data_IF_382757677682
#
_entry.id   IF_382757677682
#
_cell.length_a   1.000
_cell.length_b   1.000
_cell.length_c   1.000
_cell.angle_alpha   90.00
_cell.angle_beta   90.00
_cell.angle_gamma   90.00
#
_symmetry.space_group_name_H-M   'P 1'
#
loop_
_entity.id
_entity.type
_entity.pdbx_description
1 polymer ?
#
# COMPACT_ATOMS: atom_id res chain seq x y z
N UNK A 1 28.75 -5.42 -4.95
CA UNK A 1 27.60 -6.84 -5.04
C UNK A 1 27.26 -6.84 -6.78
N UNK A 2 27.01 -8.40 -6.75
CA UNK A 2 26.24 -8.38 -7.96
C UNK A 2 25.28 -7.65 -8.31
N UNK A 3 24.69 -6.66 -9.52
CA UNK A 3 23.61 -6.30 -9.44
C UNK A 3 21.93 -7.25 -9.34
N UNK A 4 21.74 -6.97 -8.56
CA UNK A 4 20.25 -7.64 -8.44
C UNK A 4 19.64 -7.67 -9.86
N UNK A 5 19.47 -9.04 -10.45
CA UNK A 5 18.29 -9.75 -11.43
C UNK A 5 16.89 -9.19 -11.32
N UNK A 6 16.36 -8.74 -11.38
CA UNK A 6 14.54 -8.56 -11.68
C UNK A 6 13.55 -9.37 -12.42
N UNK A 7 13.06 -9.77 -11.58
CA UNK A 7 11.61 -10.19 -12.66
C UNK A 7 9.77 -9.82 -12.24
N UNK A 8 9.63 -9.23 -13.15
CA UNK A 8 7.90 -8.69 -13.35
C UNK A 8 7.13 -9.33 -13.64
N UNK A 9 6.15 -9.83 -12.87
CA UNK A 9 4.95 -10.31 -13.13
C UNK A 9 3.41 -9.72 -13.12
N UNK A 10 3.02 -9.50 -14.39
CA UNK A 10 2.05 -8.43 -14.41
C UNK A 10 2.45 -7.14 -15.28
N UNK A 11 1.88 -6.32 -16.59
CA UNK A 11 2.47 -4.99 -17.00
C UNK A 11 0.78 -4.28 -16.41
N UNK A 12 0.18 -4.26 -16.10
CA UNK A 12 -0.50 -3.63 -15.60
C UNK A 12 -0.40 -1.71 -15.01
N UNK A 13 -1.29 -0.61 -14.43
CA UNK A 13 -0.81 0.15 -13.95
C UNK A 13 0.58 -0.18 -12.55
N UNK A 14 0.33 -0.84 -12.07
CA UNK A 14 1.31 -0.97 -11.11
C UNK A 14 2.56 -1.93 -11.34
N UNK A 15 2.48 -2.62 -12.38
CA UNK A 15 3.72 -3.56 -13.21
C UNK A 15 4.49 -1.69 -13.46
N UNK A 16 3.90 -0.94 -14.10
CA UNK A 16 4.72 0.00 -14.92
C UNK A 16 5.20 1.06 -13.40
N UNK A 17 4.48 0.86 -12.38
CA UNK A 17 5.67 1.77 -11.43
C UNK A 17 6.41 0.86 -10.42
N UNK A 18 6.31 -0.21 -11.44
CA UNK A 18 7.29 -1.35 -10.20
C UNK A 18 8.52 -1.38 -11.76
N UNK A 19 8.44 -1.26 -12.43
CA UNK A 19 9.52 -0.82 -14.08
C UNK A 19 10.07 0.18 -13.32
N UNK A 20 9.10 1.43 -13.75
CA UNK A 20 9.70 2.93 -13.12
C UNK A 20 10.80 2.92 -11.93
N UNK A 21 10.61 2.12 -10.60
CA UNK A 21 11.18 2.38 -9.52
C UNK A 21 12.15 1.55 -9.53
N UNK A 22 12.29 0.40 -10.79
CA UNK A 22 13.52 -0.57 -10.96
C UNK A 22 14.23 0.07 -11.79
N UNK A 23 14.02 1.13 -12.34
CA UNK A 23 15.33 1.77 -13.42
C UNK A 23 15.54 3.33 -12.87
N UNK A 24 14.80 3.63 -11.85
CA UNK A 24 15.03 5.16 -11.49
C UNK A 24 16.15 4.98 -10.15
N UNK A 25 15.74 3.88 -9.11
CA UNK A 25 16.58 3.69 -8.34
C UNK A 25 17.66 4.24 -7.99
N UNK A 26 18.67 3.57 -8.52
CA UNK A 26 20.15 3.58 -8.81
C UNK A 26 20.24 4.98 -9.30
N UNK A 27 19.67 5.89 -10.22
CA UNK A 27 19.89 7.27 -10.51
C UNK A 27 19.87 8.15 -9.13
N UNK A 28 18.37 8.18 -8.31
CA UNK A 28 18.08 9.08 -7.60
C UNK A 28 18.34 8.41 -6.22
N UNK A 29 19.04 7.36 -5.87
CA UNK A 29 19.62 7.31 -4.66
C UNK A 29 21.23 7.63 -4.53
N UNK A 30 21.70 6.52 -5.80
CA UNK A 30 23.34 6.83 -6.07
C UNK A 30 24.30 5.21 -5.18
N UNK A 31 23.49 5.18 -3.49
CA UNK A 31 23.80 4.00 -2.90
C UNK A 31 23.48 2.99 -2.68
N UNK A 32 22.74 2.44 -4.00
CA UNK A 32 22.66 1.01 -4.48
C UNK A 32 22.97 0.67 -5.70
N UNK A 33 22.93 -0.52 -5.97
CA UNK A 33 23.61 -0.86 -7.35
C UNK A 33 22.71 -0.40 -8.32
N UNK A 34 23.48 -0.21 -9.60
CA UNK A 34 21.88 -0.88 -10.16
C UNK A 34 21.22 -2.29 -11.07
N UNK A 35 19.96 -2.31 -10.81
CA UNK A 35 19.16 -3.44 -11.06
C UNK A 35 19.06 -3.85 -12.21
N UNK A 36 19.56 -4.83 -12.63
CA UNK A 36 19.11 -5.75 -13.93
C UNK A 36 17.97 -6.07 -14.69
N UNK A 37 17.13 -5.35 -15.11
CA UNK A 37 15.61 -5.69 -15.66
C UNK A 37 15.70 -7.05 -16.40
N UNK A 38 15.73 -8.01 -16.11
CA UNK A 38 15.68 -9.52 -16.69
C UNK A 38 14.69 -10.10 -17.18
N UNK A 39 13.98 -10.11 -16.51
CA UNK A 39 12.89 -11.18 -17.24
C UNK A 39 11.14 -10.65 -17.04
N UNK A 40 10.61 -10.19 -17.70
CA UNK A 40 9.10 -9.60 -17.65
C UNK A 40 8.04 -10.80 -17.89
N UNK A 41 7.08 -11.12 -17.37
CA UNK A 41 6.02 -12.08 -18.11
C UNK A 41 4.50 -11.51 -17.78
N UNK A 42 3.65 -11.61 -18.90
CA UNK A 42 2.41 -10.94 -19.29
C UNK A 42 1.53 -12.12 -19.37
N UNK A 43 0.15 -12.64 -19.47
CA UNK A 43 -0.52 -13.67 -20.46
C UNK A 43 -0.36 -13.68 -21.05
N UNK A 44 -0.60 -12.25 -21.94
CA UNK A 44 -0.63 -12.07 -23.15
C UNK A 44 0.87 -11.95 -23.77
N UNK A 45 1.31 -13.18 -24.66
CA UNK A 45 2.30 -12.49 -25.24
C UNK A 45 3.28 -11.64 -26.63
N UNK A 46 1.98 -10.99 -27.17
CA UNK A 46 1.72 -9.62 -27.89
C UNK A 46 2.45 -8.38 -27.03
N UNK A 47 1.86 -8.83 -25.80
CA UNK A 47 1.71 -7.69 -24.98
C UNK A 47 3.03 -7.65 -24.02
N UNK A 48 3.39 -9.28 -23.61
CA UNK A 48 4.82 -9.47 -22.95
C UNK A 48 5.88 -8.75 -23.77
N UNK A 49 5.97 -9.25 -25.04
CA UNK A 49 7.49 -8.62 -26.05
C UNK A 49 6.87 -7.26 -26.02
N UNK A 50 5.98 -6.44 -26.17
CA UNK A 50 5.95 -4.68 -26.00
C UNK A 50 5.84 -4.05 -24.94
N UNK A 51 5.76 -4.32 -24.00
CA UNK A 51 5.87 -3.76 -22.15
C UNK A 51 7.33 -4.55 -21.71
N UNK A 52 8.19 -5.67 -22.51
CA UNK A 52 9.17 -6.08 -22.09
C UNK A 52 10.72 -5.07 -22.84
N UNK A 53 10.24 -4.34 -24.44
CA UNK A 53 10.97 -3.26 -24.64
C UNK A 53 10.32 -2.27 -23.79
N UNK A 54 9.43 -1.83 -23.92
CA UNK A 54 8.89 -0.38 -23.54
C UNK A 54 9.79 -0.42 -21.73
N UNK A 55 9.42 -1.62 -21.06
CA UNK A 55 10.25 -1.20 -19.38
C UNK A 55 11.43 -1.12 -19.33
N UNK A 56 12.19 -2.11 -20.45
CA UNK A 56 13.99 -2.18 -20.83
C UNK A 56 13.81 -3.73 -20.09
N UNK A 57 13.13 -4.51 -20.46
CA UNK A 57 13.52 -6.08 -19.67
C UNK A 57 14.54 -6.63 -20.88
N UNK A 58 15.31 -7.75 -20.79
CA UNK A 58 15.82 -7.99 -21.36
C UNK A 58 15.47 -9.73 -21.84
N UNK A 59 14.45 -10.10 -21.27
CA UNK A 59 13.35 -11.25 -21.71
C UNK A 59 12.19 -10.81 -21.48
N UNK A 60 11.18 -11.49 -22.07
CA UNK A 60 9.53 -11.58 -22.36
C UNK A 60 9.07 -12.85 -22.10
N UNK A 61 8.32 -13.37 -21.58
CA UNK A 61 7.38 -14.69 -21.79
C UNK A 61 5.50 -14.20 -21.48
N UNK A 62 5.14 -15.62 -22.15
CA UNK A 62 3.53 -15.31 -21.79
C UNK A 62 3.33 -16.65 -20.37
N UNK A 63 4.39 -17.04 -19.87
CA UNK A 63 4.68 -18.05 -18.90
C UNK A 63 5.15 -17.65 -17.66
N UNK A 64 4.62 -17.16 -16.42
CA UNK A 64 5.01 -16.68 -15.53
C UNK A 64 6.36 -17.56 -15.17
N UNK A 65 6.02 -18.44 -14.97
CA UNK A 65 6.71 -19.81 -14.43
C UNK A 65 8.35 -20.06 -14.68
N UNK A 66 8.58 -19.48 -16.12
CA UNK A 66 9.53 -19.80 -17.36
C UNK A 66 10.98 -18.40 -16.34
N UNK A 67 9.81 -17.18 -15.95
CA UNK A 67 10.18 -16.59 -15.07
C UNK A 67 10.94 -16.72 -13.84
N UNK A 68 10.50 -17.30 -13.29
CA UNK A 68 10.39 -18.11 -11.92
C UNK A 68 11.43 -18.39 -11.52
N UNK A 69 11.80 -19.38 -12.81
CA UNK A 69 12.59 -21.00 -12.99
C UNK A 69 14.12 -20.04 -13.40
N UNK A 70 13.99 -18.94 -14.04
CA UNK A 70 15.35 -18.13 -14.49
C UNK A 70 16.28 -18.04 -13.39
N UNK A 71 17.10 -18.33 -13.96
CA UNK A 71 18.24 -18.98 -12.47
C UNK A 71 19.14 -17.05 -12.42
N UNK A 72 18.66 -15.99 -13.43
CA UNK A 72 19.68 -14.85 -13.48
C UNK A 72 18.69 -14.33 -12.73
N UNK A 73 16.99 -14.06 -12.44
CA UNK A 73 16.05 -13.49 -11.48
C UNK A 73 16.73 -13.70 -10.06
N UNK A 74 16.46 -12.57 -8.96
CA UNK A 74 17.10 -12.74 -8.03
C UNK A 74 16.12 -12.19 -6.67
N UNK A 75 15.10 -10.96 -7.12
CA UNK A 75 13.87 -10.43 -6.52
C UNK A 75 12.66 -10.92 -8.00
N UNK A 76 11.07 -10.97 -7.62
CA UNK A 76 10.58 -11.16 -8.13
C UNK A 76 9.13 -9.67 -7.70
N UNK A 77 8.48 -9.22 -8.77
CA UNK A 77 7.75 -7.95 -8.54
C UNK A 77 6.30 -9.03 -9.12
N UNK A 78 5.27 -8.88 -7.94
CA UNK A 78 4.18 -9.11 -8.47
C UNK A 78 3.15 -8.37 -8.51
N UNK A 79 2.37 -7.82 -9.39
CA UNK A 79 1.86 -6.91 -9.74
C UNK A 79 0.49 -7.61 -10.72
N UNK A 80 0.04 -8.70 -10.39
CA UNK A 80 -1.21 -8.81 -11.37
C UNK A 80 -2.69 -8.92 -9.92
N UNK A 81 -3.42 -8.52 -10.75
CA UNK A 81 -4.91 -9.39 -9.88
C UNK A 81 -4.51 -10.02 -8.72
N UNK A 82 -5.61 -9.64 -7.07
CA UNK A 82 -5.08 -10.08 -6.16
C UNK A 82 -5.02 -11.94 -5.66
N UNK A 83 -6.33 -12.18 -6.63
CA UNK A 83 -6.43 -13.74 -6.79
C UNK A 83 -5.17 -14.48 -6.92
N UNK A 84 -4.31 -14.12 -7.67
CA UNK A 84 -2.95 -14.64 -8.32
C UNK A 84 -2.05 -14.53 -7.14
N UNK A 85 -1.81 -13.71 -6.22
CA UNK A 85 -1.00 -12.99 -5.78
C UNK A 85 0.02 -14.38 -4.70
N UNK A 86 -1.22 -15.35 -4.14
CA UNK A 86 -0.59 -16.22 -3.44
C UNK A 86 0.54 -17.29 -3.95
N UNK A 87 -0.74 -17.82 -5.25
CA UNK A 87 0.16 -18.67 -6.22
C UNK A 87 1.61 -18.09 -6.43
N UNK A 88 1.52 -17.00 -6.97
CA UNK A 88 2.96 -16.63 -7.80
C UNK A 88 4.06 -16.31 -6.52
N UNK A 89 3.38 -15.20 -5.65
CA UNK A 89 4.59 -14.94 -4.71
C UNK A 89 5.07 -16.49 -3.84
N UNK A 90 4.13 -17.27 -3.63
CA UNK A 90 5.05 -18.65 -3.09
C UNK A 90 5.31 -19.52 -3.72
N UNK A 91 5.49 -19.63 -5.39
CA UNK A 91 6.59 -19.95 -6.27
C UNK A 91 7.72 -19.34 -6.06
N UNK A 92 7.53 -17.94 -6.19
CA UNK A 92 8.78 -17.30 -6.40
C UNK A 92 9.72 -18.13 -5.04
N UNK A 93 9.19 -17.62 -3.98
CA UNK A 93 9.81 -17.51 -2.73
C UNK A 93 10.02 -19.02 -2.50
N UNK A 94 9.81 -20.53 -2.61
CA UNK A 94 10.11 -21.75 -3.05
C UNK A 94 11.26 -21.82 -4.03
N UNK A 95 11.20 -21.23 -4.90
CA UNK A 95 12.24 -21.19 -5.69
C UNK A 95 13.65 -20.31 -5.43
N UNK A 96 13.24 -19.79 -3.86
CA UNK A 96 14.71 -18.45 -3.64
C UNK A 96 14.71 -17.98 -3.87
N UNK A 97 13.47 -16.95 -4.33
CA UNK A 97 14.03 -15.45 -4.93
C UNK A 97 13.12 -14.64 -3.68
N UNK A 98 13.58 -13.01 -3.72
CA UNK A 98 13.11 -12.16 -3.12
C UNK A 98 11.46 -11.61 -3.38
N UNK A 99 10.61 -11.16 -3.11
CA UNK A 99 9.55 -10.77 -3.29
C UNK A 99 8.91 -9.78 -3.12
N UNK A 100 8.62 -8.90 -3.94
CA UNK A 100 8.00 -7.02 -4.01
C UNK A 100 6.32 -7.49 -4.76
N UNK A 101 5.63 -8.26 -3.94
CA UNK A 101 4.45 -8.26 -3.98
C UNK A 101 3.21 -7.20 -3.90
N UNK A 102 2.53 -6.53 -4.35
CA UNK A 102 1.14 -5.55 -4.19
C UNK A 102 0.06 -6.12 -3.17
N UNK A 103 -0.53 -4.99 -2.78
CA UNK A 103 -1.19 -5.21 -2.21
C UNK A 103 -2.50 -5.59 -2.79
N UNK A 104 -4.06 -6.09 -1.88
CA UNK A 104 -3.83 -6.40 -0.46
C UNK A 104 -3.17 -7.75 -0.52
N UNK A 105 -2.55 -8.31 0.69
CA UNK A 105 -1.27 -9.70 0.35
C UNK A 105 -2.24 -10.81 -0.41
N UNK A 106 -3.25 -10.98 0.20
CA UNK A 106 -4.20 -12.40 -0.47
C UNK A 106 -5.99 -11.88 -0.26
N UNK A 107 -6.57 -12.55 -1.09
CA UNK A 107 -8.02 -12.10 -1.06
C UNK A 107 -8.63 -12.83 0.25
N UNK A 108 -7.74 -13.88 0.90
CA UNK A 108 -8.18 -14.86 1.71
C UNK A 108 -7.27 -14.90 2.81
N UNK A 109 -7.70 -14.88 3.81
CA UNK A 109 -6.81 -15.42 5.46
C UNK A 109 -6.11 -16.52 5.35
N UNK A 110 -6.26 -17.43 5.21
CA UNK A 110 -5.48 -18.96 4.50
C UNK A 110 -4.35 -18.34 3.77
N UNK A 111 -4.75 -17.83 2.69
CA UNK A 111 -3.41 -17.43 1.57
C UNK A 111 -2.74 -16.65 1.54
N UNK A 112 -2.85 -15.99 2.93
CA UNK A 112 -1.96 -14.94 3.12
C UNK A 112 -0.91 -15.99 4.31
N UNK A 113 -1.90 -16.25 5.36
CA UNK A 113 -0.96 -17.45 6.25
C UNK A 113 0.04 -18.04 5.13
N UNK A 114 -0.05 -18.82 4.18
CA UNK A 114 0.80 -19.83 3.25
C UNK A 114 1.71 -18.92 2.79
N UNK A 115 1.86 -17.59 2.60
CA UNK A 115 2.47 -17.00 2.00
C UNK A 115 3.47 -16.61 2.98
N UNK A 116 3.15 -15.80 4.16
CA UNK A 116 3.86 -15.93 5.07
C UNK A 116 5.04 -17.14 5.69
N UNK A 117 4.05 -18.18 5.61
CA UNK A 117 4.90 -19.81 5.79
C UNK A 117 6.02 -19.77 4.96
N UNK A 118 5.33 -19.53 3.72
CA UNK A 118 6.66 -20.04 1.98
C UNK A 118 7.85 -18.64 2.52
N UNK A 119 7.55 -17.44 2.69
CA UNK A 119 8.47 -16.51 3.52
C UNK A 119 9.38 -16.81 4.43
N UNK A 120 8.92 -17.05 5.51
CA UNK A 120 10.05 -17.79 6.60
C UNK A 120 10.97 -18.85 6.08
N UNK A 121 9.74 -20.02 5.80
CA UNK A 121 10.54 -21.35 5.13
C UNK A 121 11.40 -21.17 4.20
N UNK A 122 11.58 -19.77 3.57
CA UNK A 122 12.34 -19.77 1.99
C UNK A 122 13.85 -18.86 2.70
N UNK A 123 13.79 -18.04 3.95
CA UNK A 123 14.90 -17.26 4.38
C UNK A 123 14.58 -16.15 3.44
N UNK A 124 14.19 -15.64 2.40
CA UNK A 124 13.93 -14.50 1.85
C UNK A 124 13.06 -13.24 1.89
N UNK A 125 13.82 -11.98 1.68
CA UNK A 125 13.07 -10.68 1.99
C UNK A 125 11.51 -10.89 1.09
N UNK A 126 10.32 -10.80 1.89
CA UNK A 126 9.61 -10.67 1.35
C UNK A 126 8.29 -9.15 2.11
N UNK A 127 7.91 -8.00 0.59
CA UNK A 127 7.26 -7.47 1.28
C UNK A 127 6.51 -7.00 0.15
N UNK A 128 5.00 -6.12 0.76
CA UNK A 128 4.02 -5.76 0.07
C UNK A 128 4.45 -3.66 0.21
N UNK A 129 3.39 -4.23 -1.37
CA UNK A 129 3.62 -2.76 -1.65
C UNK A 129 2.65 -1.52 -1.22
N UNK A 130 3.27 -1.52 -0.40
CA UNK A 130 2.35 -0.24 0.52
C UNK A 130 3.31 1.51 0.81
N UNK A 131 2.83 1.75 -0.41
CA UNK A 131 3.79 2.92 -0.86
C UNK A 131 3.93 4.14 0.00
N UNK A 132 2.72 4.09 0.67
CA UNK A 132 2.15 5.45 1.53
C UNK A 132 2.75 5.71 2.33
N UNK A 133 3.68 4.75 3.34
CA UNK A 133 4.21 4.96 4.50
C UNK A 133 5.95 5.57 3.83
N UNK A 134 6.08 5.44 2.50
CA UNK A 134 7.66 5.85 1.78
C UNK A 134 7.47 7.38 1.85
N UNK A 135 6.33 8.12 1.72
CA UNK A 135 6.19 9.57 1.75
C UNK A 135 7.17 10.43 2.83
N UNK A 136 8.15 11.17 2.77
CA UNK A 136 8.64 11.81 3.35
C UNK A 136 8.04 12.80 4.79
N UNK A 137 6.58 13.39 4.40
CA UNK A 137 5.89 14.46 4.89
C UNK A 137 5.32 12.93 6.17
N UNK A 138 5.09 11.61 5.41
CA UNK A 138 4.51 10.37 6.74
C UNK A 138 5.87 10.07 7.56
N UNK A 139 7.04 9.82 7.19
CA UNK A 139 8.21 9.83 7.96
C UNK A 139 8.82 10.57 8.90
N UNK A 140 8.55 11.52 8.86
CA UNK A 140 8.56 13.27 9.59
C UNK A 140 7.45 13.11 10.48
N UNK A 141 5.77 13.18 10.03
CA UNK A 141 4.89 12.59 10.84
C UNK A 141 5.22 11.75 12.37
N UNK A 142 6.17 10.90 11.70
CA UNK A 142 6.11 9.51 12.72
C UNK A 142 7.09 9.93 13.33
N UNK A 143 8.14 10.59 12.98
CA UNK A 143 9.28 11.65 13.95
C UNK A 143 8.64 12.50 15.20
N UNK A 144 7.99 13.46 14.36
CA UNK A 144 7.05 14.20 15.37
C UNK A 144 6.43 13.56 16.75
N UNK A 145 5.72 12.42 16.33
CA UNK A 145 4.81 11.97 17.17
C UNK A 145 5.98 11.00 18.10
N UNK A 146 6.98 10.56 17.76
CA UNK A 146 7.43 9.87 18.56
C UNK A 146 8.01 11.36 19.32
N UNK A 147 8.71 11.97 19.03
CA UNK A 147 9.70 13.18 19.65
C UNK A 147 8.17 13.65 20.86
N UNK A 148 7.35 13.27 20.72
CA UNK A 148 6.12 14.20 21.76
C UNK A 148 5.68 15.53 21.34
N UNK A 149 5.30 15.70 20.32
CA UNK A 149 5.39 17.30 19.53
C UNK A 149 3.72 17.36 19.19
N UNK A 150 3.09 16.62 19.43
CA UNK A 150 1.95 16.75 19.57
C UNK A 150 1.01 16.07 21.38
N UNK A 151 2.66 15.80 22.29
CA UNK A 151 1.78 14.54 23.18
C UNK A 151 1.33 13.17 23.40
N UNK A 152 0.51 12.98 24.42
CA UNK A 152 0.30 11.27 23.78
C UNK A 152 -1.39 11.18 22.96
N UNK A 153 -1.19 10.40 22.08
CA UNK A 153 -1.87 10.73 21.16
C UNK A 153 -3.36 9.75 21.70
N UNK A 154 -4.28 10.16 21.61
CA UNK A 154 -5.55 10.17 22.27
C UNK A 154 -7.24 9.34 21.05
N UNK A 155 -6.25 10.64 20.17
CA UNK A 155 -7.71 9.74 18.62
C UNK A 155 -6.93 10.21 17.36
N UNK A 156 -7.77 9.31 16.42
CA UNK A 156 -7.28 9.37 14.81
C UNK A 156 -8.59 9.26 14.63
N UNK A 157 -8.49 10.24 13.25
CA UNK A 157 -9.33 9.96 12.32
C UNK A 157 -8.43 9.37 10.61
N UNK A 158 -9.22 8.35 10.05
CA UNK A 158 -8.77 8.11 8.71
C UNK A 158 -9.47 7.95 7.69
N UNK A 159 -9.80 8.80 6.31
CA UNK A 159 -10.64 8.35 4.93
C UNK A 159 -9.58 7.55 4.59
N UNK A 160 -10.16 7.25 3.10
CA UNK A 160 -9.62 6.84 1.78
C UNK A 160 -10.92 6.84 1.07
N UNK A 161 -11.17 7.69 0.40
CA UNK A 161 -12.06 8.00 -1.02
C UNK A 161 -11.44 8.60 -2.28
N UNK A 162 -11.99 7.42 -3.13
CA UNK A 162 -12.07 7.69 -4.38
C UNK A 162 -13.64 8.10 -5.26
N UNK A 163 -14.14 8.23 -6.27
CA UNK A 163 -14.72 8.33 -6.89
C UNK A 163 -15.06 7.46 -8.54
N UNK A 164 -13.69 6.26 -7.87
CA UNK A 164 -13.82 5.17 -9.72
C UNK A 164 -14.92 4.11 -9.79
N UNK A 165 -15.89 4.31 -8.68
CA UNK A 165 -16.68 3.76 -8.32
C UNK A 165 -18.19 4.46 -8.42
N UNK A 166 -18.03 5.69 -8.56
CA UNK A 166 -19.22 6.46 -8.38
C UNK A 166 -20.18 6.82 -8.92
N UNK A 167 -20.18 6.45 -10.63
CA UNK A 167 -20.79 6.40 -11.41
C UNK A 167 -22.09 5.20 -11.64
N UNK A 168 -23.14 5.30 -10.99
CA UNK A 168 -24.53 4.16 -11.09
C UNK A 168 -24.29 3.50 -12.45
N UNK A 169 -23.73 3.75 -13.94
CA UNK A 169 -23.87 3.37 -14.69
C UNK A 169 -22.26 3.20 -15.28
N UNK A 170 -21.83 3.24 -14.60
CA UNK A 170 -19.91 2.41 -14.56
C UNK A 170 -20.13 0.65 -14.83
N UNK A 171 -19.39 0.72 -16.27
CA UNK A 171 -19.41 -0.89 -16.27
C UNK A 171 -18.99 -1.52 -15.11
N UNK A 172 -19.67 -3.26 -14.91
CA UNK A 172 -18.98 -3.57 -14.12
C UNK A 172 -17.83 -3.97 -14.08
N UNK A 173 -17.29 -4.23 -13.16
CA UNK A 173 -15.58 -4.27 -12.90
C UNK A 173 -14.99 -5.44 -12.24
N UNK A 174 -13.68 -6.45 -12.67
CA UNK A 174 -13.54 -7.60 -11.91
C UNK A 174 -13.44 -6.94 -9.76
N UNK A 175 -13.21 -5.87 -9.36
CA UNK A 175 -13.17 -5.49 -8.07
C UNK A 175 -14.28 -5.46 -7.74
N UNK A 176 -15.70 -5.39 -8.07
CA UNK A 176 -17.12 -5.82 -7.85
C UNK A 176 -17.54 -7.32 -7.52
N UNK A 177 -16.50 -8.41 -8.11
CA UNK A 177 -16.42 -9.94 -7.42
C UNK A 177 -15.67 -10.01 -6.10
N UNK A 178 -17.05 -11.12 -6.04
CA UNK A 178 -16.09 -11.76 -4.07
C UNK A 178 -15.00 -12.06 -4.25
N UNK A 179 -14.58 -12.94 -5.39
CA UNK A 179 -13.18 -13.31 -5.78
C UNK A 179 -12.28 -12.18 -5.56
N UNK A 180 -12.38 -10.92 -5.58
CA UNK A 180 -11.39 -9.72 -5.54
C UNK A 180 -11.26 -9.69 -3.88
N UNK A 181 -12.19 -10.01 -2.99
CA UNK A 181 -12.30 -9.88 -2.02
C UNK A 181 -13.31 -8.96 -1.25
N UNK A 182 -13.45 -8.25 0.02
CA UNK A 182 -14.44 -7.56 0.63
C UNK A 182 -14.68 -6.13 0.17
N UNK A 183 -13.81 -6.20 -0.93
CA UNK A 183 -14.31 -4.67 -1.57
C UNK A 183 -13.75 -3.54 -1.26
N UNK A 184 -14.41 -2.46 -0.73
CA UNK A 184 -13.44 -1.24 -0.03
C UNK A 184 -12.68 -1.80 1.41
N UNK A 185 -12.34 -2.74 1.58
CA UNK A 185 -11.92 -3.04 2.76
C UNK A 185 -10.41 -3.64 2.59
N UNK A 186 -10.35 -4.36 1.24
CA UNK A 186 -9.40 -5.31 0.66
C UNK A 186 -8.59 -4.09 -0.36
N UNK A 187 -9.55 -3.31 -0.92
CA UNK A 187 -8.72 -2.48 -2.12
C UNK A 187 -8.27 -1.25 -1.37
N UNK A 188 -9.47 -0.36 -0.51
CA UNK A 188 -9.13 1.14 0.22
C UNK A 188 -8.64 1.11 1.78
N UNK A 189 -9.53 -0.16 2.70
CA UNK A 189 -9.11 0.24 4.47
C UNK A 189 -7.62 -0.34 4.62
N UNK A 190 -6.73 -0.87 3.32
CA UNK A 190 -5.17 -1.32 3.77
C UNK A 190 -4.63 -0.52 3.93
N UNK A 191 -4.59 0.73 3.08
CA UNK A 191 -4.16 1.50 2.79
C UNK A 191 -3.98 2.71 4.31
N UNK A 192 -4.89 3.09 4.63
CA UNK A 192 -4.88 3.35 6.07
C UNK A 192 -4.58 2.71 7.18
N UNK A 193 -4.79 1.39 7.19
CA UNK A 193 -4.26 0.60 8.04
C UNK A 193 -2.72 -0.16 8.09
N UNK A 194 -2.06 0.40 7.01
CA UNK A 194 -0.80 0.38 6.71
C UNK A 194 -0.26 1.89 6.75
N UNK A 195 -1.17 2.60 7.33
CA UNK A 195 -0.53 4.05 8.30
C UNK A 195 -0.69 3.72 9.16
N UNK A 196 -1.50 3.34 9.67
CA UNK A 196 -1.88 3.31 11.24
C UNK A 196 -0.72 2.03 11.75
N UNK A 197 -0.53 1.09 11.22
CA UNK A 197 0.70 0.15 11.41
C UNK A 197 2.01 0.72 11.34
N UNK A 198 1.89 1.89 10.56
CA UNK A 198 3.03 2.04 10.36
C UNK A 198 3.79 3.63 11.53
N UNK A 199 2.54 3.81 12.00
CA UNK A 199 2.67 5.28 12.70
C UNK A 199 2.66 4.78 14.22
N UNK A 200 1.60 4.00 14.64
CA UNK A 200 0.89 3.68 16.04
C UNK A 200 1.30 1.99 16.12
N UNK A 201 1.58 0.83 15.46
CA UNK A 201 1.26 -0.42 15.78
C UNK A 201 0.39 -0.82 15.10
N UNK A 202 -0.31 -2.09 16.09
CA UNK A 202 -1.07 -2.84 15.76
C UNK A 202 -2.60 -2.37 16.26
N UNK A 203 -3.61 -2.94 15.08
CA UNK A 203 -5.30 -2.91 15.80
C UNK A 203 -5.89 -3.83 16.77
N UNK A 204 -6.44 -3.27 17.84
CA UNK A 204 -6.72 -4.35 18.77
C UNK A 204 -8.15 -4.74 19.07
N UNK A 205 -9.09 -3.78 18.10
CA UNK A 205 -10.46 -4.47 18.57
C UNK A 205 -11.00 -3.31 17.61
N UNK A 206 -12.21 -3.93 16.17
CA UNK A 206 -12.80 -3.67 15.69
C UNK A 206 -14.84 -3.77 15.39
N UNK A 207 -15.27 -2.28 15.17
CA UNK A 207 -16.74 -2.10 14.90
C UNK A 207 -17.04 -2.44 13.73
N UNK A 208 -17.70 -2.64 12.58
CA UNK A 208 -17.59 -2.48 11.39
C UNK A 208 -19.20 -2.17 10.98
N UNK A 209 -19.05 -1.21 10.29
CA UNK A 209 -20.94 -1.22 8.75
C UNK A 209 -19.98 -1.18 7.70
N UNK A 210 -20.81 -1.82 6.38
CA UNK A 210 -20.59 -2.00 4.99
C UNK A 210 -21.75 -1.34 4.40
N UNK A 211 -21.04 -1.12 2.92
CA UNK A 211 -22.67 -0.47 2.91
C UNK A 211 -22.22 -0.48 0.63
N UNK A 212 -23.07 -1.16 0.17
CA UNK A 212 -23.30 -0.94 -1.31
C UNK A 212 -24.39 0.08 -2.20
N UNK A 213 -23.58 1.31 -2.57
CA UNK A 213 -24.53 2.11 -3.00
C UNK A 213 -25.01 1.69 -4.42
N UNK A 214 -24.30 0.71 -4.95
CA UNK A 214 -25.06 0.38 -6.32
C UNK A 214 -25.40 -1.58 -5.77
N UNK A 215 -26.40 -2.44 -5.83
CA UNK A 215 -26.56 -3.61 -6.50
C UNK A 215 -26.09 -3.91 -7.40
N UNK A 216 -26.04 -3.02 -8.57
CA UNK A 216 -26.29 -4.13 -10.02
C UNK A 216 -25.17 -3.08 -10.22
N UNK A 217 -24.26 -3.36 -11.88
CA UNK A 217 -23.72 -2.64 -12.97
C UNK A 217 -24.01 -3.38 -13.80
N UNK A 218 -23.97 -1.70 -14.92
CA UNK A 218 -24.18 -2.82 -16.47
C UNK A 218 -22.98 -3.61 -16.93
N UNK A 219 -23.36 -4.42 -18.29
CA UNK A 219 -22.04 -4.96 -18.78
C UNK A 219 -22.08 -4.51 -19.91
N UNK A 220 -21.09 -4.27 -20.34
CA UNK A 220 -20.77 -4.09 -22.22
C UNK A 220 -21.46 -5.08 -22.74
N UNK A 221 -21.56 -6.18 -23.08
CA UNK A 221 -22.48 -6.73 -23.54
C UNK A 221 -24.26 -6.41 -23.55
N UNK A 222 -24.71 -5.75 -22.42
CA UNK A 222 -25.93 -5.29 -22.15
C UNK A 222 -26.46 -6.55 -21.16
N UNK A 223 -27.17 -5.66 -20.46
CA UNK A 223 -28.16 -6.52 -18.85
C UNK A 223 -27.09 -5.58 -17.63
N UNK A 224 -27.16 -6.15 -16.79
CA UNK A 224 -26.50 -6.13 -15.39
C UNK A 224 -26.26 -7.42 -14.70
N UNK A 225 -25.09 -6.98 -13.72
CA UNK A 225 -24.48 -8.17 -12.87
C UNK A 225 -24.21 -7.44 -11.61
N UNK A 226 -24.78 -8.21 -10.73
CA UNK A 226 -25.23 -7.82 -8.96
C UNK A 226 -23.68 -7.76 -8.81
N UNK A 227 -23.23 -6.85 -7.58
CA UNK A 227 -22.25 -6.39 -7.43
C UNK A 227 -22.00 -7.30 -5.74
N UNK A 228 -21.02 -7.97 -5.66
CA UNK A 228 -20.61 -9.08 -4.85
C UNK A 228 -20.24 -8.44 -3.57
N UNK A 229 -19.55 -7.45 -3.47
CA UNK A 229 -19.34 -6.77 -2.62
C UNK A 229 -19.41 -5.31 -2.05
N UNK A 230 -18.41 -4.59 -0.98
CA UNK A 230 -19.53 -3.26 -0.85
C UNK A 230 -17.78 -2.38 -1.22
N UNK A 231 -18.80 -1.31 -1.51
CA UNK A 231 -17.98 0.15 -1.88
C UNK A 231 -17.58 0.87 -0.65
N UNK A 232 -18.54 0.79 0.35
CA UNK A 232 -18.42 1.67 1.80
C UNK A 232 -17.98 0.83 2.92
N UNK A 233 -16.88 1.32 3.62
CA UNK A 233 -17.06 1.17 5.21
C UNK A 233 -16.51 2.09 6.21
N UNK A 234 -17.19 1.60 7.48
CA UNK A 234 -17.32 2.18 8.24
C UNK A 234 -16.16 2.10 9.53
N UNK A 235 -15.56 2.17 10.29
CA UNK A 235 -15.12 1.28 10.81
C UNK A 235 -14.64 2.31 12.31
N UNK A 236 -15.05 1.71 13.36
CA UNK A 236 -14.36 2.04 14.50
C UNK A 236 -13.22 0.87 15.31
N UNK A 237 -11.93 1.45 15.79
CA UNK A 237 -11.57 0.71 15.77
C UNK A 237 -11.20 1.24 17.32
N UNK A 238 -10.04 0.25 18.00
CA UNK A 238 -9.01 0.42 19.22
C UNK A 238 -7.67 -0.09 18.78
N UNK A 239 -6.40 0.86 19.16
CA UNK A 239 -5.23 0.72 19.08
C UNK A 239 -4.60 0.74 19.96
N UNK A 240 -3.00 -0.09 20.02
CA UNK A 240 -2.19 -0.10 21.18
C UNK A 240 -2.18 1.12 22.12
N UNK A 241 -2.59 1.01 23.50
CA UNK A 241 -2.33 2.17 24.44
C UNK A 241 -3.52 2.63 24.33
N UNK A 242 -4.20 2.25 24.13
CA UNK A 242 -6.19 2.79 23.88
C UNK A 242 -6.47 3.95 23.39
N UNK A 243 -5.77 4.10 22.40
CA UNK A 243 -5.83 4.80 21.50
C UNK A 243 -7.22 4.53 20.73
N UNK A 244 -8.20 5.49 20.39
CA UNK A 244 -9.56 5.71 19.97
C UNK A 244 -9.09 6.12 18.50
N UNK A 245 -9.49 5.49 17.39
CA UNK A 245 -9.93 5.38 15.78
C UNK A 245 -10.91 5.38 15.29
N UNK A 246 -11.02 6.09 13.92
CA UNK A 246 -12.45 5.86 13.19
C UNK A 246 -11.56 5.94 11.99
N UNK A 247 -11.90 4.93 11.14
CA UNK A 247 -11.52 4.77 9.51
C UNK A 247 -12.89 4.43 8.59
N UNK A 248 -12.80 5.22 7.58
CA UNK A 248 -13.84 5.29 6.27
C UNK A 248 -13.08 5.28 5.21
N UNK A 249 -13.59 4.40 4.20
CA UNK A 249 -13.79 3.64 3.16
C UNK A 249 -14.44 4.09 2.03
N UNK A 250 -14.65 4.71 1.12
CA UNK A 250 -15.74 5.21 0.24
C UNK A 250 -14.85 4.67 -1.29
N UNK A 251 -15.14 3.55 -1.71
CA UNK A 251 -14.76 3.74 -3.75
C UNK A 251 -15.68 4.59 -4.53
N UNK A 252 -16.90 5.01 -3.72
CA UNK A 252 -18.36 5.55 -4.51
C UNK A 252 -18.13 7.35 -4.35
N UNK A 253 -17.01 7.74 -3.41
CA UNK A 253 -16.92 9.61 -3.41
C UNK A 253 -16.55 10.42 -4.55
N UNK A 254 -18.12 10.78 -5.59
CA UNK A 254 -17.80 11.63 -6.10
C UNK A 254 -17.17 13.36 -5.85
N UNK A 255 -15.80 13.42 -6.81
CA UNK A 255 -14.96 14.32 -6.55
C UNK A 255 -13.58 13.88 -5.86
N UNK A 256 -13.65 12.81 -5.45
CA UNK A 256 -12.16 12.36 -4.42
C UNK A 256 -11.25 11.51 -5.42
N UNK A 257 -9.96 11.76 -5.58
CA UNK A 257 -9.10 11.40 -6.81
C UNK A 257 -7.92 10.19 -6.02
N UNK A 258 -7.96 10.14 -4.69
CA UNK A 258 -7.01 9.42 -4.39
C UNK A 258 -6.96 10.06 -2.74
N UNK A 259 -8.01 10.22 -2.39
CA UNK A 259 -7.78 11.07 -1.15
C UNK A 259 -7.73 9.71 0.14
N UNK A 260 -6.09 9.95 1.15
CA UNK A 260 -5.93 9.74 2.03
C UNK A 260 -6.43 10.85 3.39
N UNK A 261 -6.95 11.26 4.35
CA UNK A 261 -6.82 12.25 5.15
C UNK A 261 -6.59 11.53 6.29
N UNK A 262 -5.56 11.92 7.03
CA UNK A 262 -5.23 11.72 8.22
C UNK A 262 -5.25 13.00 9.72
N UNK A 263 -5.90 12.83 10.81
CA UNK A 263 -6.11 13.49 11.80
C UNK A 263 -5.78 12.99 13.24
N UNK A 264 -4.97 13.38 13.44
CA UNK A 264 -3.97 12.77 14.89
C UNK A 264 -3.77 13.77 15.81
N UNK A 265 -4.90 13.45 17.20
CA UNK A 265 -5.07 14.11 17.81
C UNK A 265 -4.23 13.68 19.06
N UNK A 266 -3.54 14.74 19.70
CA UNK A 266 -2.59 14.27 21.07
C UNK A 266 -2.49 15.62 22.47
N UNK A 267 -2.30 14.96 23.44
CA UNK A 267 -3.05 16.05 24.61
C UNK A 267 -2.35 17.77 24.28
N UNK A 268 -1.01 17.49 23.57
CA UNK A 268 -0.51 19.13 23.30
C UNK A 268 -0.67 19.59 22.44
N UNK A 269 -1.48 18.86 20.90
CA UNK A 269 -1.62 19.19 19.51
C UNK A 269 -2.07 18.49 19.04
N UNK A 270 -2.04 18.75 17.65
CA UNK A 270 -2.82 17.54 16.07
C UNK A 270 -1.90 18.08 14.74
N UNK A 271 -2.91 17.08 14.12
CA UNK A 271 -1.78 16.96 13.02
C UNK A 271 -2.21 16.34 11.94
N UNK A 272 -2.82 16.98 10.71
CA UNK A 272 -3.80 17.24 9.82
C UNK A 272 -2.65 16.46 8.20
N UNK A 273 -3.45 15.60 7.67
CA UNK A 273 -2.44 15.13 5.89
C UNK A 273 -3.59 15.01 5.10
N UNK A 274 -3.41 15.33 3.91
CA UNK A 274 -4.69 14.98 2.84
C UNK A 274 -3.34 14.19 1.91
N UNK A 275 -3.24 13.01 1.38
CA UNK A 275 -2.75 12.49 0.19
C UNK A 275 -3.19 13.35 -1.46
N UNK A 276 -4.08 14.25 -1.39
CA UNK A 276 -4.40 14.63 -2.63
C UNK A 276 -3.50 15.97 -2.77
N UNK A 277 -2.73 16.26 -1.48
CA UNK A 277 -1.65 17.24 -1.22
C UNK A 277 -0.45 16.59 -0.54
N UNK A 278 -0.34 15.70 -1.04
CA UNK A 278 0.77 14.73 -0.04
C UNK A 278 2.12 15.58 0.29
N UNK A 279 2.74 16.64 -0.44
CA UNK A 279 3.47 17.43 -0.33
C UNK A 279 3.48 18.27 1.31
N UNK A 280 2.41 18.13 1.55
CA UNK A 280 2.29 19.08 2.89
C UNK A 280 1.74 18.41 4.31
N UNK A 281 1.60 19.21 5.48
CA UNK A 281 0.69 18.80 5.77
C UNK A 281 0.53 19.88 7.11
N UNK A 282 -0.14 19.64 8.00
CA UNK A 282 -0.51 20.88 9.23
C UNK A 282 0.05 20.41 10.34
N UNK A 283 0.11 21.39 11.27
CA UNK A 283 0.67 21.18 12.69
C UNK A 283 -0.12 21.82 13.41
N UNK A 284 -0.30 21.59 14.69
CA UNK A 284 -1.11 22.83 15.61
C UNK A 284 0.15 22.33 16.89
N UNK A 285 0.63 23.22 17.40
CA UNK A 285 0.94 23.17 19.47
C UNK A 285 0.29 23.55 20.02
N UNK A 286 -0.32 23.22 21.03
CA UNK A 286 -1.10 23.97 22.09
C UNK A 286 0.01 25.18 23.12
N UNK A 287 0.78 26.11 22.18
CA UNK A 287 2.07 26.68 23.23
C UNK A 287 1.96 28.12 22.68
N UNK A 288 2.13 29.25 23.52
CA UNK A 288 2.25 30.54 23.23
C UNK A 288 1.29 31.07 23.64
N UNK A 289 0.74 32.39 22.97
CA UNK A 289 -0.59 33.16 23.73
C UNK A 289 -1.40 32.42 22.63
N UNK A 290 -2.98 32.28 23.20
CA UNK A 290 -3.92 31.71 23.11
C UNK A 290 -4.76 32.29 21.59
N UNK A 291 -4.21 33.80 21.56
CA UNK A 291 -4.92 34.77 20.25
C UNK A 291 -4.02 34.17 19.35
N UNK A 292 -2.68 33.67 19.20
CA UNK A 292 -1.68 34.04 18.59
C UNK A 292 -1.66 31.83 18.13
N UNK A 293 -2.73 31.20 18.15
CA UNK A 293 -2.47 29.68 18.14
C UNK A 293 -3.60 29.44 17.13
N UNK A 294 -2.65 28.58 16.26
CA UNK A 294 -3.52 27.91 14.79
C UNK A 294 -2.75 26.67 14.25
N UNK A 295 -3.20 25.98 13.13
CA UNK A 295 -2.37 25.12 12.52
C UNK A 295 -1.51 25.68 11.22
N UNK A 296 -0.23 25.57 11.66
CA UNK A 296 1.12 26.06 11.00
C UNK A 296 1.29 24.87 9.64
N UNK A 297 1.19 25.40 8.27
CA UNK A 297 1.77 24.58 7.07
C UNK A 297 2.74 24.24 7.22
N UNK A 298 3.40 23.21 6.70
CA UNK A 298 4.38 22.71 6.83
C UNK A 298 4.63 22.29 5.05
N UNK A 299 5.82 22.76 4.51
CA UNK A 299 5.83 22.10 3.26
C UNK A 299 7.07 20.89 2.74
N UNK A 300 6.91 20.05 2.35
CA UNK A 300 7.66 18.93 2.14
C UNK A 300 9.09 19.72 1.30
N UNK A 301 10.33 19.88 1.78
CA UNK A 301 11.52 20.42 1.67
C UNK A 301 12.43 19.29 1.73
N UNK A 302 13.89 19.47 1.50
CA UNK A 302 15.09 18.80 1.99
C UNK A 302 15.58 18.23 3.35
N UNK A 303 14.74 18.87 4.08
CA UNK A 303 14.95 18.37 5.65
C UNK A 303 14.02 17.07 5.69
N UNK A 304 13.05 16.51 5.33
CA UNK A 304 12.14 15.60 5.03
C UNK A 304 13.26 14.71 4.33
N UNK A 305 13.91 13.89 4.72
CA UNK A 305 14.60 13.01 4.29
C UNK A 305 13.59 11.65 4.03
N UNK A 306 13.73 11.14 2.11
CA UNK A 306 14.64 11.45 1.47
C UNK A 306 14.44 12.22 0.39
N UNK A 307 13.45 13.05 0.74
CA UNK A 307 13.00 14.24 0.00
C UNK A 307 14.55 15.07 -0.94
N UNK A 308 15.38 15.34 -0.43
CA UNK A 308 16.56 15.53 -0.57
C UNK A 308 17.26 14.88 -2.03
N UNK A 309 16.74 13.59 -2.13
CA UNK A 309 17.45 12.52 -3.26
C UNK A 309 16.84 12.65 -4.82
N UNK A 310 15.90 13.33 -4.30
CA UNK A 310 14.57 13.68 -5.71
C UNK A 310 15.27 14.80 -5.96
N UNK A 311 15.10 16.07 -5.05
CA UNK A 311 14.88 17.33 -5.74
C UNK A 311 15.98 18.82 -4.57
N UNK A 312 16.73 19.50 -4.59
CA UNK A 312 17.53 20.24 -3.69
C UNK A 312 16.59 21.41 -3.10
N UNK A 313 15.58 21.51 -3.63
CA UNK A 313 14.72 22.94 -3.09
C UNK A 313 13.58 22.21 -2.46
N UNK A 314 13.12 23.42 -1.71
CA UNK A 314 11.57 22.92 -1.41
C UNK A 314 10.73 23.90 -2.46
N UNK A 315 9.38 23.04 -2.05
CA UNK A 315 8.20 23.25 -3.29
C UNK A 315 8.06 22.52 -4.31
N UNK A 316 8.63 21.86 -4.98
CA UNK A 316 8.54 21.25 -6.35
C UNK A 316 7.91 20.11 -5.72
N UNK A 317 7.77 19.44 -4.68
CA UNK A 317 6.95 18.25 -4.72
C UNK A 317 7.99 16.66 -5.39
N UNK A 318 7.01 16.19 -4.75
CA UNK A 318 7.00 14.56 -5.14
C UNK A 318 5.81 13.86 -5.74
N UNK A 319 5.92 13.09 -6.23
CA UNK A 319 4.59 12.00 -6.52
C UNK A 319 4.50 10.40 -6.76
N UNK A 320 3.74 10.08 -6.93
CA UNK A 320 3.31 8.51 -6.36
C UNK A 320 4.35 7.88 -6.88
N UNK A 321 4.79 8.08 -8.06
CA UNK A 321 5.74 7.10 -8.43
C UNK A 321 7.46 7.56 -7.94
N UNK A 322 7.31 8.21 -7.24
CA UNK A 322 8.97 8.69 -6.17
C UNK A 322 8.83 7.95 -5.17
N UNK A 323 7.31 7.56 -4.46
CA UNK A 323 6.78 6.70 -3.04
C UNK A 323 7.13 5.28 -3.40
N UNK A 324 7.44 4.92 -4.37
CA UNK A 324 8.15 3.22 -5.38
C UNK A 324 8.98 3.80 -5.74
N UNK A 325 9.82 4.52 -5.89
CA UNK A 325 11.49 4.75 -5.82
C UNK A 325 11.99 4.67 -5.01
N UNK A 326 11.20 5.38 -3.42
CA UNK A 326 11.91 5.03 -2.00
C UNK A 326 11.34 3.87 -1.72
N UNK A 327 10.30 3.11 -1.79
CA UNK A 327 10.10 1.62 -1.65
C UNK A 327 10.82 0.06 -2.26
N UNK A 328 11.55 0.40 -3.76
CA UNK A 328 12.19 -0.20 -3.85
C UNK A 328 13.98 0.38 -3.46
N UNK A 329 14.29 1.18 -3.28
CA UNK A 329 15.45 0.91 -2.49
C UNK A 329 15.10 0.69 -1.21
N UNK A 330 14.50 1.01 -0.43
CA UNK A 330 13.86 -0.11 1.06
C UNK A 330 13.78 -1.62 1.00
N UNK A 331 13.25 -1.89 -0.46
CA UNK A 331 13.29 -3.17 -0.31
C UNK A 331 15.13 -3.90 -0.99
N UNK A 332 15.31 -3.15 -1.49
CA UNK A 332 17.06 -3.34 -1.71
C UNK A 332 18.04 -3.49 -0.59
N UNK A 333 17.89 -2.62 0.45
CA UNK A 333 18.32 -2.16 1.74
C UNK A 333 18.05 -3.41 2.41
N UNK A 334 16.72 -4.01 2.71
CA UNK A 334 16.42 -5.68 3.32
C UNK A 334 17.23 -6.46 3.07
N UNK A 335 17.25 -6.74 1.38
CA UNK A 335 17.71 -7.56 0.75
C UNK A 335 19.06 -7.91 1.22
N UNK A 336 19.94 -7.05 1.37
CA UNK A 336 21.47 -6.59 1.94
C UNK A 336 21.77 -6.17 3.60
N UNK A 337 20.26 -7.18 4.21
CA UNK A 337 20.57 -7.18 5.76
C UNK A 337 20.60 -5.80 6.26
N UNK A 338 20.07 -4.67 5.62
CA UNK A 338 20.15 -3.03 6.39
C UNK A 338 18.89 -3.07 6.77
N UNK A 339 18.62 -2.40 7.92
CA UNK A 339 17.70 -1.63 8.57
C UNK A 339 16.95 -1.17 7.77
N UNK A 340 15.37 -1.44 6.89
CA UNK A 340 14.78 -0.71 5.89
C UNK A 340 13.31 -0.70 6.73
N UNK A 341 12.67 0.59 5.80
CA UNK A 341 11.25 0.81 6.36
C UNK A 341 10.13 -0.03 5.18
N UNK A 342 9.99 -1.03 5.53
CA UNK A 342 8.98 -2.11 4.46
C UNK A 342 8.03 -2.88 5.26
N UNK A 343 6.81 -2.78 4.92
CA UNK A 343 5.52 -3.79 5.43
C UNK A 343 5.85 -5.20 4.98
N UNK A 344 6.88 -5.96 5.63
CA UNK A 344 6.91 -7.03 5.47
C UNK A 344 5.64 -8.27 5.36
N UNK A 345 5.92 -9.68 4.63
CA UNK A 345 4.87 -10.46 4.92
C UNK A 345 4.52 -10.55 6.17
N UNK A 346 5.39 -10.57 7.03
CA UNK A 346 4.41 -10.52 8.77
C UNK A 346 4.22 -9.17 9.05
N UNK A 347 3.94 -8.48 8.19
CA UNK A 347 3.44 -6.95 8.91
C UNK A 347 1.98 -7.25 8.04
N UNK A 348 2.23 -7.57 6.78
CA UNK A 348 1.63 -7.55 6.01
C UNK A 348 -0.20 -8.58 6.62
N UNK A 349 0.58 -9.96 7.38
CA UNK A 349 -0.66 -10.64 7.78
C UNK A 349 -1.05 -9.86 8.61
N UNK A 350 -0.75 -9.36 9.64
CA UNK A 350 -0.94 -8.21 10.67
C UNK A 350 -2.29 -7.30 10.25
N UNK A 351 -1.95 -6.77 9.34
CA UNK A 351 -3.02 -5.69 8.17
C UNK A 351 -4.06 -6.63 8.03
N UNK A 352 -3.71 -8.26 6.98
CA UNK A 352 -4.59 -8.70 6.49
C UNK A 352 -6.04 -9.59 7.89
N UNK A 353 -5.31 -9.54 8.93
CA UNK A 353 -6.01 -9.87 10.43
C UNK A 353 -7.14 -9.05 10.66
N UNK A 354 -6.93 -7.67 10.52
CA UNK A 354 -7.76 -6.66 10.74
C UNK A 354 -9.06 -6.20 9.80
N UNK A 355 -8.36 -6.35 8.33
CA UNK A 355 -9.42 -6.37 7.62
C UNK A 355 -10.52 -7.95 7.72
N UNK A 356 -10.07 -9.11 8.14
CA UNK A 356 -10.72 -9.99 8.23
C UNK A 356 -11.62 -9.87 9.14
N UNK A 357 -10.94 -9.49 10.47
CA UNK A 357 -12.12 -8.95 11.84
C UNK A 357 -12.80 -8.02 11.57
N UNK A 358 -12.64 -6.75 10.81
CA UNK A 358 -13.60 -5.93 9.88
C UNK A 358 -14.52 -6.82 9.38
N UNK A 359 -14.53 -7.34 8.42
CA UNK A 359 -15.66 -8.26 7.67
C UNK A 359 -16.78 -9.15 8.79
N UNK A 360 -15.24 -9.99 9.58
CA UNK A 360 -16.32 -11.20 10.51
C UNK A 360 -17.30 -9.91 11.57
N UNK A 361 -16.77 -8.22 12.23
CA UNK A 361 -17.50 -7.61 13.24
C UNK A 361 -18.44 -7.21 11.93
N UNK A 362 -18.66 -6.68 10.73
CA UNK A 362 -20.26 -6.36 9.98
C UNK A 362 -20.64 -7.80 10.05
N UNK A 363 -20.77 -9.08 10.18
CA UNK A 363 -21.43 -10.43 10.05
C UNK A 363 -22.08 -10.24 11.08
N UNK A 364 -21.11 -10.08 12.23
CA UNK A 364 -21.81 -10.88 13.97
C UNK A 364 -22.10 -9.34 14.31
N UNK A 365 -22.26 -8.33 13.78
CA UNK A 365 -22.95 -7.10 14.38
C UNK A 365 -22.11 -6.72 15.88
N UNK A 366 -20.86 -7.03 16.33
CA UNK A 366 -20.32 -6.63 17.28
C UNK A 366 -19.12 -6.36 17.39
N UNK A 367 -18.61 -5.80 18.23
CA UNK A 367 -17.25 -5.39 18.35
C UNK A 367 -16.26 -7.33 18.04
N UNK A 368 -14.94 -7.30 17.26
CA UNK A 368 -14.16 -8.42 17.26
C UNK A 368 -12.71 -7.47 17.73
N UNK A 369 -12.10 -8.48 18.54
CA UNK A 369 -10.76 -8.63 18.74
C UNK A 369 -9.65 -8.96 17.94
N UNK A 370 -8.87 -8.04 17.28
CA UNK A 370 -8.18 -8.38 16.00
C UNK A 370 -6.20 -9.57 16.84
N UNK A 371 -7.28 -10.47 17.11
CA UNK A 371 -6.10 -11.01 17.65
C UNK A 371 -4.63 -11.61 17.51
N UNK A 372 -3.94 -11.28 18.23
CA UNK A 372 -2.34 -11.26 17.66
C UNK A 372 -1.72 -12.92 17.05
#
# INVERSE_FOLDING_TARGET
MKPLGVGLIGTGYMGKCHALAWNAVKTVFGDVERPRLVHLAEANADLARSRGDEFGFEKATADWRELITDPEVDVVSVTTPNQFHPEMAIAALEAGKHVWCEKPMAPGYADAERMLSAAKASGKVAILGYNYIQNPVMRHIKQLIGEGAIGEVNHIRVEMDEDFMADPEGLFYWKSELASGYGALDDFAVHPLSLLWFLFGHVEAVITDMAKPYAERPLKEGGRRTVENHDLANVLMRLGGGISAVLMANRSAWGRKGRIALQIFGSKGSITYDQERMNEFELYQAEGRGSEQGFRKILAAPAHKPYDRFIPAPGHGLGFNDLKIIECRELIRAISGDTASVISFVDGLRIEKSVHAMARSFHERRWVEVTA
#
